data_IF_050426798142
#
_entry.id   IF_050426798142
#
_cell.length_a   1.000
_cell.length_b   1.000
_cell.length_c   1.000
_cell.angle_alpha   90.00
_cell.angle_beta   90.00
_cell.angle_gamma   90.00
#
_symmetry.space_group_name_H-M   'P 1'
#
loop_
_entity.id
_entity.type
_entity.pdbx_description
1 polymer ?
#
# COMPACT_ATOMS: atom_id res chain seq x y z
N UNK A 1 -39.46 13.10 12.23
CA UNK A 1 -39.00 12.48 12.21
C UNK A 1 -38.39 12.30 11.54
N UNK A 2 -38.12 12.41 11.59
CA UNK A 2 -37.29 12.15 11.02
C UNK A 2 -36.43 11.34 10.54
N UNK A 3 -36.88 11.65 10.64
CA UNK A 3 -35.86 11.24 10.33
C UNK A 3 -35.01 11.20 9.77
N UNK A 4 -34.95 11.41 10.06
CA UNK A 4 -33.90 10.88 9.34
C UNK A 4 -33.30 10.65 9.64
N UNK A 5 -33.02 10.62 9.89
CA UNK A 5 -32.11 10.50 9.13
C UNK A 5 -31.15 10.12 9.14
N UNK A 6 -31.92 9.62 9.01
CA UNK A 6 -30.07 9.83 9.02
C UNK A 6 -29.62 9.38 8.65
N UNK A 7 -29.87 9.85 8.87
CA UNK A 7 -28.59 9.60 8.86
C UNK A 7 -28.21 9.08 8.76
N UNK A 8 -28.16 9.17 8.99
CA UNK A 8 -27.08 8.75 9.16
C UNK A 8 -26.32 8.75 7.97
N UNK A 9 -26.15 8.72 8.34
CA UNK A 9 -25.74 8.17 8.23
C UNK A 9 -24.93 7.85 7.51
N UNK A 10 -25.01 8.46 7.84
CA UNK A 10 -24.24 8.24 7.59
C UNK A 10 -23.44 7.67 6.81
N UNK A 11 -23.69 7.71 7.94
CA UNK A 11 -22.09 8.13 7.06
C UNK A 11 -21.65 7.66 6.65
N UNK A 12 -21.87 7.65 6.88
CA UNK A 12 -20.94 7.63 6.96
C UNK A 12 -19.74 6.97 6.09
N UNK A 13 -19.78 7.09 6.42
CA UNK A 13 -19.49 7.21 5.77
C UNK A 13 -18.58 7.14 5.64
N UNK A 14 -18.46 7.28 5.23
CA UNK A 14 -18.37 7.29 4.68
C UNK A 14 -16.95 7.33 4.60
N UNK A 15 -17.92 7.98 4.97
CA UNK A 15 -16.36 7.85 5.16
C UNK A 15 -15.80 7.33 4.83
N UNK A 16 -16.22 7.59 5.13
CA UNK A 16 -15.64 6.47 4.41
C UNK A 16 -14.04 6.50 4.28
N UNK A 17 -13.10 5.56 4.40
CA UNK A 17 -11.84 5.50 4.05
C UNK A 17 -11.98 5.69 2.71
N UNK A 18 -10.89 5.86 1.73
CA UNK A 18 -10.87 5.77 0.71
C UNK A 18 -10.33 4.07 0.42
N UNK A 19 -10.71 4.15 -0.71
CA UNK A 19 -10.85 2.88 -1.34
C UNK A 19 -9.47 2.73 -2.18
N UNK A 20 -8.62 2.19 -1.61
CA UNK A 20 -7.17 2.23 -2.94
C UNK A 20 -6.99 1.14 -3.83
N UNK A 21 -8.10 0.41 -3.93
CA UNK A 21 -8.23 -0.78 -4.89
C UNK A 21 -7.63 -0.23 -5.91
N UNK A 22 -7.06 -1.29 -6.78
CA UNK A 22 -6.55 -0.82 -8.26
C UNK A 22 -5.27 -1.08 -8.19
N UNK A 23 -4.46 -0.20 -9.90
CA UNK A 23 -2.89 -0.26 -9.84
C UNK A 23 -2.13 0.86 -9.49
N UNK A 24 -1.23 1.10 -9.04
CA UNK A 24 -0.80 1.85 -8.60
C UNK A 24 1.09 2.08 -8.99
N UNK A 25 1.99 2.93 -9.53
CA UNK A 25 3.00 2.78 -9.82
C UNK A 25 3.82 3.50 -8.92
N UNK A 26 4.67 3.15 -8.02
CA UNK A 26 6.04 3.61 -7.15
C UNK A 26 7.32 3.69 -7.88
N UNK A 27 7.75 4.85 -7.21
CA UNK A 27 9.31 5.15 -7.35
C UNK A 27 9.54 4.77 -5.82
N UNK A 28 10.83 3.50 -5.85
CA UNK A 28 11.54 3.42 -4.74
C UNK A 28 13.08 3.64 -4.84
N UNK A 29 13.18 4.46 -3.83
CA UNK A 29 15.08 4.56 -3.37
C UNK A 29 15.31 4.05 -2.30
N UNK A 30 16.71 3.47 -2.41
CA UNK A 30 17.04 2.86 -1.65
C UNK A 30 18.47 2.89 -1.60
N UNK A 31 19.08 2.30 -0.50
CA UNK A 31 20.92 2.10 0.02
C UNK A 31 20.95 1.10 -1.55
N UNK A 32 20.29 0.59 -2.16
CA UNK A 32 20.84 -0.94 -2.87
C UNK A 32 20.41 -0.15 -4.03
N UNK A 33 19.97 0.95 -4.39
CA UNK A 33 19.64 1.57 -6.00
C UNK A 33 17.98 1.99 -5.82
N UNK A 34 17.52 2.13 -7.01
CA UNK A 34 16.30 2.69 -7.10
C UNK A 34 15.35 1.98 -8.10
N UNK A 35 14.30 1.70 -8.22
CA UNK A 35 13.24 1.10 -8.91
C UNK A 35 11.67 1.51 -8.73
N UNK A 36 11.03 1.24 -10.01
CA UNK A 36 9.72 1.19 -10.30
C UNK A 36 8.79 0.31 -10.09
N UNK A 37 8.64 -0.01 -8.85
CA UNK A 37 7.48 -1.48 -8.82
C UNK A 37 6.30 -1.06 -8.96
N UNK A 38 5.29 -1.54 -9.42
CA UNK A 38 3.66 -1.86 -9.61
C UNK A 38 3.15 -2.70 -8.52
N UNK A 39 2.07 -2.02 -8.04
CA UNK A 39 1.25 -3.01 -6.83
C UNK A 39 -0.05 -3.12 -7.54
N UNK A 40 -0.87 -3.65 -7.29
CA UNK A 40 -1.98 -4.30 -7.40
C UNK A 40 -2.76 -4.34 -6.23
N UNK A 41 -3.92 -3.38 -5.55
CA UNK A 41 -4.54 -3.37 -4.45
C UNK A 41 -5.87 -4.10 -4.39
N UNK A 42 -6.23 -4.81 -3.00
CA UNK A 42 -7.57 -5.01 -3.56
C UNK A 42 -7.95 -4.57 -1.55
N UNK A 43 -8.89 -3.88 -1.24
CA UNK A 43 -9.17 -3.33 0.08
C UNK A 43 -10.60 -3.59 0.39
N UNK A 44 -10.06 -4.46 1.43
CA UNK A 44 -11.72 -4.79 1.90
C UNK A 44 -11.33 -4.93 3.65
N UNK A 45 -11.97 -3.34 3.58
CA UNK A 45 -12.30 -2.88 4.96
C UNK A 45 -11.20 -2.44 5.34
N UNK A 46 -10.01 -2.78 6.06
CA UNK A 46 -8.75 -2.83 7.23
C UNK A 46 -7.61 -3.16 6.04
N UNK A 47 -8.91 -4.46 5.57
CA UNK A 47 -7.49 -5.30 5.20
C UNK A 47 -7.18 -4.98 3.53
N UNK A 48 -5.95 -5.12 3.14
CA UNK A 48 -5.05 -5.15 1.63
C UNK A 48 -4.84 -6.14 1.47
N UNK A 49 -4.84 -6.45 0.27
CA UNK A 49 -4.50 -8.01 -0.26
C UNK A 49 -4.08 -7.42 -1.93
N UNK A 50 -3.15 -7.92 -2.94
CA UNK A 50 -3.01 -7.74 -4.00
C UNK A 50 -1.60 -8.71 -4.56
N UNK A 51 -1.28 -7.66 -5.40
CA UNK A 51 0.37 -8.50 -5.81
C UNK A 51 1.52 -7.24 -6.30
N UNK A 52 2.40 -7.55 -5.79
CA UNK A 52 3.91 -6.45 -6.18
C UNK A 52 3.88 -7.54 -7.60
N UNK A 53 4.89 -6.28 -8.61
CA UNK A 53 5.46 -7.01 -9.61
C UNK A 53 6.57 -5.38 -9.70
N UNK A 54 7.65 -5.86 -10.13
CA UNK A 54 9.04 -5.16 -10.31
C UNK A 54 10.38 -5.78 -10.29
N UNK A 55 11.10 -5.58 -10.08
CA UNK A 55 12.66 -5.95 -9.99
C UNK A 55 12.72 -7.19 -9.86
N UNK A 56 11.68 -7.63 -8.69
CA UNK A 56 11.99 -8.69 -7.28
C UNK A 56 11.53 -10.09 -8.03
N UNK A 57 10.58 -9.61 -9.40
CA UNK A 57 10.03 -10.43 -9.90
C UNK A 57 8.17 -9.84 -9.38
N UNK A 58 7.93 -10.96 -9.20
CA UNK A 58 6.34 -10.42 -8.46
C UNK A 58 5.63 -11.40 -7.61
N UNK A 59 4.91 -10.93 -6.45
CA UNK A 59 4.54 -11.62 -5.69
C UNK A 59 3.07 -11.35 -5.20
N UNK A 60 2.82 -11.96 -3.81
CA UNK A 60 1.19 -11.97 -3.56
C UNK A 60 1.76 -10.69 -2.43
N UNK A 61 1.27 -9.69 -2.23
CA UNK A 61 1.13 -8.71 -1.06
C UNK A 61 0.05 -9.24 0.24
N UNK A 62 0.52 -8.85 1.21
CA UNK A 62 -1.08 -7.96 2.13
C UNK A 62 -0.72 -7.17 3.31
N UNK A 63 -1.87 -6.53 4.24
CA UNK A 63 -1.32 -5.28 4.63
C UNK A 63 -2.39 -5.16 5.20
N UNK A 64 -2.52 -3.90 5.93
CA UNK A 64 -3.84 -3.03 6.10
C UNK A 64 -3.74 -1.55 6.14
N UNK A 65 -4.44 -1.13 6.11
CA UNK A 65 -5.07 0.69 6.69
C UNK A 65 -6.00 1.14 7.00
N UNK A 66 -5.63 1.90 7.91
CA UNK A 66 -5.96 2.09 9.08
C UNK A 66 -6.25 3.96 8.72
N UNK A 67 -7.33 4.83 8.49
CA UNK A 67 -7.48 5.94 8.15
C UNK A 67 -6.28 5.84 6.82
N UNK A 68 -5.44 7.00 7.14
CA UNK A 68 -4.39 7.19 6.33
C UNK A 68 -3.02 6.37 6.39
N UNK A 69 -2.88 5.64 7.51
CA UNK A 69 -1.41 4.74 7.41
C UNK A 69 -1.86 3.58 6.88
N UNK A 70 -1.45 2.99 5.92
CA UNK A 70 -1.01 1.71 5.52
C UNK A 70 0.31 1.65 5.32
N UNK A 71 0.70 -0.20 5.30
CA UNK A 71 1.27 -1.05 5.19
C UNK A 71 0.64 -2.22 4.61
N UNK A 72 2.26 -2.63 3.93
CA UNK A 72 1.97 -3.73 3.67
C UNK A 72 3.23 -4.98 2.98
N UNK A 73 3.35 -5.95 2.59
CA UNK A 73 4.67 -6.53 2.85
C UNK A 73 4.62 -8.15 1.94
N UNK A 74 5.37 -8.24 1.25
CA UNK A 74 5.68 -9.44 0.35
C UNK A 74 6.79 -10.33 0.50
N UNK A 75 6.84 -11.46 -0.01
CA UNK A 75 8.63 -12.10 0.48
C UNK A 75 8.98 -11.85 -1.36
N UNK A 76 10.24 -11.76 -1.20
CA UNK A 76 11.01 -11.92 -2.11
C UNK A 76 11.93 -12.83 -2.21
N UNK A 77 13.14 -12.92 -3.06
CA UNK A 77 14.58 -13.80 -2.79
C UNK A 77 15.61 -13.12 -3.62
N UNK A 78 15.63 -12.21 -3.37
CA UNK A 78 16.74 -11.28 -4.77
C UNK A 78 18.16 -11.79 -4.40
N UNK A 79 18.53 -12.89 -3.91
CA UNK A 79 20.36 -13.60 -4.08
C UNK A 79 19.39 -14.81 -3.35
N UNK A 80 18.19 -15.63 -3.57
CA UNK A 80 18.12 -16.58 -3.21
C UNK A 80 17.60 -16.98 -1.73
N UNK A 81 17.59 -15.95 -1.16
CA UNK A 81 17.25 -15.89 0.54
C UNK A 81 16.16 -15.55 -0.03
N UNK A 82 15.07 -15.80 1.05
CA UNK A 82 13.65 -15.45 0.90
C UNK A 82 13.46 -14.74 2.14
N UNK A 83 13.32 -13.49 2.26
CA UNK A 83 13.11 -11.85 2.79
C UNK A 83 11.99 -11.50 2.78
N UNK A 84 11.54 -10.72 3.49
CA UNK A 84 10.50 -10.28 3.65
C UNK A 84 10.09 -7.98 3.74
N UNK A 85 9.72 -8.17 2.51
CA UNK A 85 9.92 -6.84 1.88
C UNK A 85 8.85 -5.55 2.10
N UNK A 86 8.88 -4.99 3.49
CA UNK A 86 7.83 -4.30 4.15
C UNK A 86 7.98 -2.75 3.83
N UNK A 87 6.79 -2.37 3.08
CA UNK A 87 6.22 -1.00 3.29
C UNK A 87 5.34 -0.05 4.15
N UNK A 88 6.01 0.71 4.15
CA UNK A 88 5.04 1.68 5.49
C UNK A 88 5.07 2.98 5.00
N UNK A 89 3.89 3.42 5.18
CA UNK A 89 3.76 5.00 4.61
C UNK A 89 2.30 5.71 4.84
N UNK A 90 1.81 6.50 4.22
CA UNK A 90 0.57 7.26 4.97
C UNK A 90 -0.19 7.73 3.25
N UNK A 91 -1.53 7.59 3.11
CA UNK A 91 -2.04 8.31 2.16
C UNK A 91 -1.65 9.48 2.00
N UNK A 92 -2.22 10.36 0.55
CA UNK A 92 -2.53 11.70 0.35
C UNK A 92 -3.20 11.88 -0.43
N UNK A 93 -4.69 12.14 -0.08
CA UNK A 93 -5.59 12.40 -0.89
C UNK A 93 -6.40 11.04 -1.92
N UNK A 94 -5.91 9.91 -1.68
CA UNK A 94 -6.39 9.20 -1.97
C UNK A 94 -6.13 8.23 -3.37
N UNK A 95 -5.00 8.88 -3.96
CA UNK A 95 -4.77 8.63 -5.31
C UNK A 95 -2.58 8.76 -5.13
N UNK A 96 -2.52 9.10 -3.97
CA UNK A 96 -0.93 9.30 -3.60
C UNK A 96 -0.91 8.68 -1.71
N UNK A 97 0.48 7.65 -2.56
CA UNK A 97 1.09 7.90 -1.03
C UNK A 97 2.31 7.73 -1.11
N UNK A 98 3.08 7.93 0.48
CA UNK A 98 4.38 7.75 0.67
C UNK A 98 5.05 7.28 2.02
N UNK A 99 6.28 6.99 1.45
CA UNK A 99 6.66 6.50 3.29
C UNK A 99 8.32 5.65 2.96
N UNK A 100 8.44 4.59 3.74
CA UNK A 100 9.52 4.25 4.09
C UNK A 100 9.56 2.49 3.46
N UNK A 101 10.80 2.01 2.89
CA UNK A 101 10.23 0.75 2.67
C UNK A 101 12.05 0.11 3.08
N UNK A 102 11.79 -1.70 3.95
CA UNK A 102 12.09 -2.32 4.47
C UNK A 102 12.66 -3.26 3.70
N UNK A 103 13.94 -3.97 3.02
CA UNK A 103 14.08 -4.71 2.32
C UNK A 103 15.06 -5.94 2.73
N UNK A 104 14.10 -6.05 3.68
CA UNK A 104 14.29 -7.50 4.84
C UNK A 104 15.53 -7.33 5.89
N UNK A 105 15.78 -5.75 6.13
CA UNK A 105 17.14 -5.96 6.81
C UNK A 105 18.17 -5.30 6.23
N UNK A 106 18.34 -5.71 4.99
CA UNK A 106 19.29 -5.61 4.10
C UNK A 106 19.75 -3.96 3.65
N UNK A 107 18.67 -3.56 3.31
CA UNK A 107 18.42 -1.72 3.01
C UNK A 107 17.04 -1.14 3.36
N UNK A 108 17.65 -0.13 3.35
CA UNK A 108 16.04 1.06 3.44
C UNK A 108 15.70 1.71 2.37
N UNK A 109 14.70 2.39 2.63
CA UNK A 109 14.86 3.67 1.76
C UNK A 109 13.10 3.82 1.63
N UNK A 110 13.19 4.89 0.48
CA UNK A 110 11.88 5.72 0.98
C UNK A 110 10.74 5.09 -0.79
N UNK A 111 9.65 5.67 -0.95
CA UNK A 111 8.78 5.41 -1.43
C UNK A 111 7.64 6.40 -1.82
N UNK A 112 7.44 6.67 -2.98
CA UNK A 112 5.99 7.29 -3.34
C UNK A 112 5.37 6.47 -4.17
N UNK A 113 3.93 6.44 -4.32
CA UNK A 113 2.99 6.01 -5.29
C UNK A 113 1.93 6.64 -5.88
N UNK A 114 1.23 6.40 -7.32
CA UNK A 114 0.61 7.19 -7.59
C UNK A 114 -0.34 6.23 -8.12
N UNK A 115 -1.43 6.86 -8.04
CA UNK A 115 -2.56 6.15 -8.55
C UNK A 115 -3.60 6.87 -9.67
N UNK A 116 -3.16 6.34 -10.96
CA UNK A 116 -3.60 7.24 -12.34
C UNK A 116 -4.77 7.27 -12.53
#
# INVERSE_FOLDING_TARGET
>A
MLRNFVLILATTALLAAADISGKWSATVETDAGSGTPSFTFKQAGETLTGTYSGQLGEAPLTGSIKGDDIEFSFKAAPQGDTVTIKYKGKLSGGNQMKGTVDLGGMATGTFTATKP
#
